data_IF_931021448421
#
_entry.id   IF_931021448421
#
_cell.length_a   1.000
_cell.length_b   1.000
_cell.length_c   1.000
_cell.angle_alpha   90.00
_cell.angle_beta   90.00
_cell.angle_gamma   90.00
#
_symmetry.space_group_name_H-M   'P 1'
#
loop_
_entity.id
_entity.type
_entity.pdbx_description
1 polymer ?
#
# COMPACT_ATOMS: atom_id res chain seq x y z
N UNK A 1 -4.95 -11.75 0.83
CA UNK A 1 -4.35 -12.42 1.70
C UNK A 1 -2.96 -11.99 2.39
N UNK A 2 -2.00 -11.49 1.60
CA UNK A 2 -1.30 -9.84 2.03
C UNK A 2 -1.42 -9.04 2.79
N UNK A 3 -2.45 -8.44 2.53
CA UNK A 3 -3.30 -7.26 3.41
C UNK A 3 -3.37 -8.00 4.66
N UNK A 4 -3.96 -8.58 5.10
CA UNK A 4 -4.81 -9.71 6.20
C UNK A 4 -3.68 -9.68 6.79
N UNK A 5 -2.77 -10.59 6.14
CA UNK A 5 -1.33 -10.58 7.01
C UNK A 5 -0.28 -10.01 7.47
N UNK A 6 -0.14 -8.66 6.62
CA UNK A 6 0.85 -7.39 7.09
C UNK A 6 -0.60 -6.64 8.31
N UNK A 7 -1.84 -6.53 8.30
CA UNK A 7 -2.40 -5.72 9.40
C UNK A 7 -2.22 -6.85 10.65
N UNK A 8 -2.44 -8.17 10.61
CA UNK A 8 -2.08 -9.21 11.94
C UNK A 8 -0.79 -8.98 12.11
N UNK A 9 0.74 -8.69 11.41
CA UNK A 9 1.66 -8.38 11.93
C UNK A 9 1.62 -7.07 12.32
N UNK A 10 1.45 -6.02 12.13
CA UNK A 10 1.69 -4.47 12.38
C UNK A 10 1.03 -4.53 13.82
N UNK A 11 -0.11 -5.37 13.89
CA UNK A 11 -0.99 -5.49 15.33
C UNK A 11 -0.11 -6.36 16.23
N UNK A 12 0.18 -7.50 15.69
CA UNK A 12 0.98 -8.40 16.88
C UNK A 12 2.44 -7.63 17.25
N UNK A 13 3.32 -6.82 16.45
CA UNK A 13 4.32 -6.29 17.01
C UNK A 13 4.06 -4.62 16.97
N UNK A 14 3.53 -3.89 16.95
CA UNK A 14 3.62 -2.75 17.21
C UNK A 14 1.91 -2.06 17.95
N UNK A 15 1.61 -1.27 18.80
CA UNK A 15 0.97 -0.51 18.78
C UNK A 15 0.16 0.48 18.20
N UNK A 16 0.44 0.42 16.52
CA UNK A 16 -0.58 1.05 15.78
C UNK A 16 -1.83 0.98 15.74
N UNK A 17 -2.72 2.10 15.39
CA UNK A 17 -4.08 1.69 14.77
C UNK A 17 -3.65 1.89 13.37
N UNK A 18 -4.77 1.20 12.35
CA UNK A 18 -4.87 1.23 11.09
C UNK A 18 -5.57 1.61 10.80
N UNK A 19 -5.65 2.70 9.73
CA UNK A 19 -7.17 3.10 8.60
C UNK A 19 -6.77 2.53 7.77
N UNK A 20 -7.99 1.90 7.41
CA UNK A 20 -7.98 1.05 5.80
C UNK A 20 -9.04 2.39 4.99
N UNK A 21 -8.09 2.73 4.09
CA UNK A 21 -9.12 4.00 2.80
C UNK A 21 -8.98 3.03 1.73
N UNK A 22 -10.08 3.74 1.06
CA UNK A 22 -10.48 3.09 -0.59
C UNK A 22 -11.64 4.26 -0.88
N UNK A 23 -12.05 3.43 -1.75
CA UNK A 23 -13.52 3.88 -2.76
C UNK A 23 -14.43 3.48 -1.95
N UNK A 24 -15.70 3.14 -2.13
CA UNK A 24 -16.80 2.69 -1.98
C UNK A 24 -16.97 0.99 -2.59
N UNK A 25 -16.16 1.23 -3.94
CA UNK A 25 -16.16 0.17 -4.39
C UNK A 25 -14.95 -1.02 -3.54
N UNK A 26 -14.34 -0.35 -3.10
CA UNK A 26 -13.37 -1.54 -2.29
C UNK A 26 -13.78 -2.26 -0.83
N UNK A 27 -14.60 -1.03 -0.45
CA UNK A 27 -15.74 -1.57 0.97
C UNK A 27 -15.70 -3.12 0.64
N UNK A 28 -16.49 -3.28 -0.33
CA UNK A 28 -16.52 -5.30 -0.52
C UNK A 28 -15.56 -5.76 -0.19
N UNK A 29 -14.59 -5.29 -0.72
CA UNK A 29 -13.18 -5.98 -0.56
C UNK A 29 -12.66 -6.52 1.03
N UNK A 30 -12.51 -4.49 1.55
CA UNK A 30 -12.50 -4.70 3.31
C UNK A 30 -13.35 -6.02 4.15
N UNK A 31 -14.60 -5.51 4.02
CA UNK A 31 -15.54 -6.69 4.11
C UNK A 31 -14.82 -8.33 4.71
N UNK A 32 -14.35 -9.09 4.18
CA UNK A 32 -13.42 -9.77 3.91
C UNK A 32 -12.50 -10.07 5.37
N UNK A 33 -12.06 -8.61 5.64
CA UNK A 33 -10.88 -8.75 7.00
C UNK A 33 -11.88 -8.68 7.73
N UNK A 34 -12.65 -8.39 8.20
CA UNK A 34 -14.24 -8.71 9.58
C UNK A 34 -13.72 -10.25 9.93
N UNK A 35 -14.30 -10.43 11.46
CA UNK A 35 -13.89 -9.08 12.48
C UNK A 35 -12.52 -8.12 12.39
N UNK A 36 -12.95 -7.44 12.15
CA UNK A 36 -12.16 -6.28 12.49
C UNK A 36 -11.48 -6.22 14.35
N UNK A 37 -10.05 -5.83 14.37
CA UNK A 37 -9.40 -5.94 15.29
C UNK A 37 -9.96 -4.30 15.95
N UNK A 38 -9.64 -3.76 17.43
CA UNK A 38 -10.31 -3.25 18.14
C UNK A 38 -9.93 -1.51 17.53
N UNK A 39 -8.09 -1.86 16.85
CA UNK A 39 -7.22 -0.70 16.51
C UNK A 39 -7.19 -0.34 14.88
N UNK A 40 -8.04 -1.50 13.76
CA UNK A 40 -8.18 -1.19 12.84
C UNK A 40 -9.87 -0.84 12.41
N UNK A 41 -9.36 0.53 11.43
CA UNK A 41 -10.93 1.45 11.40
C UNK A 41 -10.88 1.02 9.98
N UNK A 42 -11.77 0.96 9.55
CA UNK A 42 -12.25 0.82 8.46
C UNK A 42 -13.38 2.28 7.39
N UNK A 43 -12.65 2.92 7.09
CA UNK A 43 -13.17 4.15 6.56
C UNK A 43 -13.43 4.18 5.04
N UNK A 44 -13.07 3.19 4.49
CA UNK A 44 -13.25 3.01 3.01
C UNK A 44 -14.94 3.70 2.80
N UNK A 45 -14.83 4.44 1.74
CA UNK A 45 -15.82 5.46 1.01
C UNK A 45 -16.38 6.42 1.67
N UNK A 46 -15.92 6.83 3.44
CA UNK A 46 -16.13 7.87 3.70
C UNK A 46 -15.77 8.98 3.86
N UNK A 47 -14.53 9.43 2.34
CA UNK A 47 -13.48 10.30 2.75
C UNK A 47 -13.67 10.79 1.47
N UNK A 48 -13.52 12.46 1.42
CA UNK A 48 -13.15 13.01 -0.07
C UNK A 48 -11.97 12.70 -0.03
N UNK A 49 -11.28 13.57 -1.38
CA UNK A 49 -10.13 13.90 -1.95
C UNK A 49 -9.34 14.66 -0.15
N UNK A 50 -9.79 15.42 0.21
CA UNK A 50 -9.32 16.96 1.15
C UNK A 50 -9.04 16.14 2.36
N UNK A 51 -10.37 15.22 2.82
CA UNK A 51 -10.16 14.72 4.10
C UNK A 51 -9.34 13.16 3.96
N UNK A 52 -8.68 12.30 2.73
CA UNK A 52 -8.08 11.86 2.23
C UNK A 52 -6.68 12.30 2.84
N UNK A 53 -6.23 13.09 2.09
CA UNK A 53 -5.14 13.62 2.13
C UNK A 53 -4.54 14.55 3.83
N UNK A 54 -5.72 14.87 4.64
CA UNK A 54 -5.42 15.19 5.83
C UNK A 54 -4.71 13.89 6.66
N UNK A 55 -6.08 12.77 6.14
CA UNK A 55 -5.46 11.43 7.04
C UNK A 55 -3.94 10.91 6.67
N UNK A 56 -3.96 11.46 5.49
CA UNK A 56 -2.21 10.94 5.32
C UNK A 56 -1.37 11.76 5.39
N UNK A 57 -1.68 12.94 5.87
CA UNK A 57 -0.49 13.75 6.07
C UNK A 57 0.08 13.89 7.92
N UNK A 58 -0.97 13.11 8.64
CA UNK A 58 -0.88 13.27 9.83
C UNK A 58 -0.66 11.34 10.50
N UNK A 59 -0.66 10.72 8.72
CA UNK A 59 -0.47 9.57 8.78
C UNK A 59 0.66 8.99 9.61
N UNK A 60 1.41 8.27 10.12
CA UNK A 60 2.97 8.00 10.44
C UNK A 60 3.58 7.20 9.39
N UNK A 61 2.62 6.23 8.49
CA UNK A 61 3.35 5.38 7.31
C UNK A 61 1.88 5.33 6.50
N UNK A 62 1.85 5.20 5.33
CA UNK A 62 1.07 5.33 4.47
C UNK A 62 1.50 4.23 3.37
N UNK A 63 0.60 3.03 3.21
CA UNK A 63 1.01 1.56 2.73
C UNK A 63 0.27 1.39 1.36
N UNK A 64 0.45 2.02 0.07
CA UNK A 64 -0.93 1.70 -1.05
C UNK A 64 0.42 0.56 -1.53
N UNK A 65 -0.87 0.09 -3.04
CA UNK A 65 -0.50 -0.14 -4.04
C UNK A 65 -0.35 0.97 -4.89
N UNK A 66 0.11 0.53 -6.49
CA UNK A 66 -0.03 1.45 -7.20
C UNK A 66 -0.86 2.12 -7.85
N UNK A 67 -1.42 3.18 -7.56
CA UNK A 67 -2.81 3.61 -7.90
C UNK A 67 -2.98 5.66 -7.31
N UNK A 68 -4.09 5.78 -7.82
CA UNK A 68 -3.73 7.54 -7.40
C UNK A 68 -3.86 7.56 -5.88
N UNK A 69 -4.03 6.97 -5.06
CA UNK A 69 -3.78 7.01 -3.72
C UNK A 69 -2.23 7.31 -3.01
N UNK A 70 -0.97 6.32 -3.89
CA UNK A 70 0.20 6.26 -3.60
C UNK A 70 0.16 7.12 -4.21
N UNK A 71 -0.14 8.25 -5.14
CA UNK A 71 0.32 9.90 -5.42
C UNK A 71 -0.45 10.46 -4.70
N UNK A 72 -1.23 10.59 -4.08
CA UNK A 72 -1.52 11.30 -2.94
C UNK A 72 -0.78 11.54 -1.65
N UNK A 73 -0.23 10.29 -1.31
CA UNK A 73 0.60 10.15 -0.40
C UNK A 73 1.87 10.67 -0.58
N UNK A 74 2.51 10.39 -1.69
CA UNK A 74 3.07 10.95 -2.22
C UNK A 74 3.68 12.60 -1.86
N UNK A 75 2.23 13.33 -2.54
CA UNK A 75 1.91 14.80 -2.49
C UNK A 75 1.89 14.88 -0.38
N UNK A 76 1.25 14.25 0.48
CA UNK A 76 0.61 14.36 1.48
C UNK A 76 1.33 13.97 2.81
N UNK A 77 1.84 12.88 2.43
CA UNK A 77 2.52 12.22 3.54
C UNK A 77 4.38 12.12 3.46
N UNK A 78 4.86 11.60 5.18
CA UNK A 78 5.70 11.52 5.12
C UNK A 78 6.39 10.36 4.69
N UNK A 79 6.39 9.06 4.67
CA UNK A 79 7.04 7.67 4.94
C UNK A 79 6.28 7.21 4.22
N UNK A 80 6.20 6.61 2.98
CA UNK A 80 5.18 5.84 1.86
C UNK A 80 6.08 4.60 1.70
N UNK A 81 5.35 3.82 1.56
CA UNK A 81 5.58 2.13 0.72
C UNK A 81 4.57 1.95 -0.08
N UNK A 82 5.56 2.37 -1.40
CA UNK A 82 4.62 2.01 -2.54
C UNK A 82 4.56 0.34 -3.10
N UNK A 83 4.11 -0.08 -3.24
CA UNK A 83 4.23 -1.65 -3.68
C UNK A 83 4.00 -1.53 -4.99
N UNK A 84 4.84 -2.02 -5.93
CA UNK A 84 4.71 -2.12 -7.20
C UNK A 84 4.54 -3.86 -7.96
N UNK A 85 3.65 -3.71 -8.80
CA UNK A 85 4.08 -5.47 -9.41
C UNK A 85 4.36 -5.83 -10.84
N UNK A 86 3.77 -5.07 -11.76
CA UNK A 86 3.90 -5.01 -13.10
C UNK A 86 4.20 -3.75 -13.74
N UNK A 87 3.82 -2.23 -12.91
CA UNK A 87 4.23 -1.27 -13.55
C UNK A 87 5.93 -1.05 -13.52
N UNK A 88 6.14 -0.14 -14.50
CA UNK A 88 7.43 0.07 -14.05
C UNK A 88 7.56 1.45 -12.97
N UNK A 89 8.27 1.18 -11.82
CA UNK A 89 8.25 2.28 -10.80
C UNK A 89 9.09 3.43 -10.90
N UNK A 90 10.16 3.48 -12.02
CA UNK A 90 11.00 4.27 -12.06
C UNK A 90 9.82 5.48 -13.07
N UNK A 91 8.78 4.91 -13.39
CA UNK A 91 7.69 6.08 -14.24
C UNK A 91 6.67 6.37 -13.43
N UNK A 92 6.11 5.39 -12.54
CA UNK A 92 4.94 5.61 -11.98
C UNK A 92 5.09 5.37 -10.33
N UNK A 93 6.08 5.51 -9.44
CA UNK A 93 6.36 5.64 -8.43
C UNK A 93 5.61 7.04 -8.00
N UNK A 94 5.53 7.09 -6.57
CA UNK A 94 4.79 8.38 -6.33
C UNK A 94 6.04 9.42 -6.41
N UNK A 95 5.93 10.48 -6.44
CA UNK A 95 6.82 11.75 -6.71
C UNK A 95 7.81 12.08 -5.15
N UNK A 96 8.94 11.83 -4.97
CA UNK A 96 9.51 12.22 -3.92
C UNK A 96 10.08 13.61 -3.94
N UNK A 97 9.83 14.04 -2.69
CA UNK A 97 10.03 15.61 -2.41
C UNK A 97 11.23 15.58 -1.54
N UNK A 98 11.69 16.32 -0.84
CA UNK A 98 12.54 16.87 0.36
C UNK A 98 11.83 16.62 1.98
N UNK A 99 10.78 16.37 1.63
CA UNK A 99 9.54 16.32 3.20
C UNK A 99 9.17 14.87 3.14
N UNK A 100 9.57 14.20 2.45
CA UNK A 100 8.87 12.70 2.06
C UNK A 100 10.17 11.34 2.19
N UNK A 101 9.67 10.33 2.67
CA UNK A 101 10.32 9.15 2.43
C UNK A 101 9.91 8.25 2.01
N UNK A 102 9.71 7.60 0.69
CA UNK A 102 9.22 6.92 -0.06
C UNK A 102 9.94 5.25 -0.03
N UNK A 103 9.40 4.45 0.16
CA UNK A 103 10.44 3.23 -0.10
C UNK A 103 9.16 2.14 -1.16
N UNK A 104 9.87 1.80 -1.90
CA UNK A 104 9.61 0.63 -2.97
C UNK A 104 9.12 -0.69 -2.93
N UNK A 105 8.17 -1.27 -2.42
CA UNK A 105 8.32 -2.44 -2.22
C UNK A 105 7.65 -3.35 -3.70
N UNK A 106 8.74 -3.93 -4.37
CA UNK A 106 9.08 -4.65 -5.98
C UNK A 106 9.86 -5.96 -5.41
N UNK A 107 9.30 -6.89 -6.79
CA UNK A 107 10.25 -8.18 -6.56
C UNK A 107 11.20 -7.98 -7.31
N UNK A 108 11.03 -6.93 -8.36
CA UNK A 108 11.84 -6.95 -9.55
C UNK A 108 12.19 -8.19 -10.69
N UNK A 109 11.21 -8.56 -10.88
CA UNK A 109 10.86 -9.90 -11.16
C UNK A 109 11.81 -9.51 -12.63
N UNK A 110 12.76 -10.75 -13.49
CA UNK A 110 12.67 -10.50 -15.15
C UNK A 110 11.83 -10.20 -15.89
N UNK A 111 10.66 -10.70 -15.68
CA UNK A 111 9.49 -10.50 -15.96
C UNK A 111 8.78 -8.67 -16.41
N UNK A 112 9.25 -8.35 -15.11
CA UNK A 112 8.60 -7.06 -15.39
C UNK A 112 9.69 -5.95 -14.65
N UNK A 113 9.33 -4.67 -15.30
CA UNK A 113 8.06 -4.36 -15.79
C UNK A 113 7.42 -5.02 -16.94
N UNK A 114 5.88 -5.17 -17.11
CA UNK A 114 5.44 -6.14 -17.99
C UNK A 114 3.90 -5.47 -18.22
N UNK A 115 3.48 -4.31 -17.24
CA UNK A 115 2.12 -3.62 -17.75
C UNK A 115 2.19 -3.21 -18.86
N UNK A 116 0.79 -3.10 -19.95
CA UNK A 116 0.82 -3.06 -21.27
C UNK A 116 1.65 -4.27 -22.47
N UNK A 117 2.20 -5.02 -21.73
CA UNK A 117 3.15 -6.09 -22.91
C UNK A 117 2.28 -7.23 -23.34
N UNK A 118 2.68 -7.74 -24.37
CA UNK A 118 1.73 -9.27 -24.65
C UNK A 118 2.65 -10.20 -23.33
N UNK A 119 3.19 -10.09 -22.16
CA UNK A 119 3.18 -10.68 -20.97
C UNK A 119 2.15 -10.83 -19.94
N UNK A 120 1.81 -9.49 -19.41
CA UNK A 120 0.94 -9.70 -19.07
C UNK A 120 -0.61 -10.56 -19.32
N UNK A 121 -1.15 -9.96 -20.55
CA UNK A 121 -1.87 -10.83 -20.95
C UNK A 121 -2.15 -12.26 -20.80
N UNK A 122 -1.09 -12.83 -20.92
CA UNK A 122 -0.29 -14.43 -20.52
C UNK A 122 -0.40 -14.49 -19.12
N UNK A 123 -0.26 -13.88 -17.95
CA UNK A 123 0.30 -13.79 -16.86
C UNK A 123 -0.76 -14.92 -15.99
N UNK A 124 -0.75 -15.96 -15.82
CA UNK A 124 -1.88 -16.98 -15.20
C UNK A 124 -1.24 -16.48 -13.71
N UNK A 125 -0.34 -16.44 -13.36
CA UNK A 125 0.20 -16.69 -11.81
C UNK A 125 0.40 -15.33 -10.98
N UNK A 126 0.39 -13.90 -11.48
CA UNK A 126 0.80 -12.90 -10.90
C UNK A 126 1.60 -12.91 -9.83
N UNK A 127 3.05 -13.80 -10.12
CA UNK A 127 4.15 -14.02 -9.28
C UNK A 127 4.46 -12.65 -8.31
N UNK A 128 4.61 -11.00 -8.94
CA UNK A 128 5.44 -9.99 -8.52
C UNK A 128 4.17 -9.80 -7.49
N UNK A 129 3.23 -9.99 -7.27
CA UNK A 129 2.14 -9.44 -6.11
C UNK A 129 1.85 -10.95 -5.42
N UNK A 130 1.54 -11.92 -5.80
CA UNK A 130 1.85 -13.04 -4.67
C UNK A 130 2.95 -13.37 -4.22
N UNK A 131 3.94 -13.31 -4.39
CA UNK A 131 5.39 -13.65 -3.46
C UNK A 131 5.46 -12.30 -2.86
N UNK A 132 5.50 -10.94 -2.77
CA UNK A 132 5.84 -9.97 -2.44
C UNK A 132 4.58 -10.19 -1.39
N UNK A 133 5.52 -10.63 -0.14
CA UNK A 133 5.22 -11.46 1.31
C UNK A 133 4.97 -9.86 2.23
N UNK A 134 3.89 -9.68 3.39
CA UNK A 134 3.94 -9.18 4.37
C UNK A 134 5.19 -8.43 5.12
N UNK A 135 6.26 -9.66 5.04
CA UNK A 135 7.64 -8.96 5.57
C UNK A 135 8.18 -8.21 4.96
N UNK A 136 8.10 -8.45 4.13
CA UNK A 136 8.78 -7.70 2.85
C UNK A 136 8.83 -6.02 3.69
N UNK A 137 7.05 -5.78 3.01
CA UNK A 137 6.28 -4.38 3.88
C UNK A 137 6.45 -4.03 5.07
N UNK A 138 6.33 -4.77 5.97
CA UNK A 138 6.44 -4.98 7.93
C UNK A 138 8.09 -4.22 7.70
N UNK A 139 8.93 -4.86 7.20
CA UNK A 139 10.59 -4.76 7.40
C UNK A 139 10.93 -3.02 6.96
N UNK A 140 10.16 -2.90 5.90
CA UNK A 140 9.74 -1.16 5.44
C UNK A 140 9.62 -0.71 6.62
N UNK A 141 8.40 -0.87 7.55
CA UNK A 141 7.66 0.06 7.72
C UNK A 141 8.48 0.07 9.14
N UNK A 142 9.47 -0.80 9.96
CA UNK A 142 10.54 -0.89 10.71
C UNK A 142 11.19 0.00 10.53
N UNK A 143 11.71 0.19 9.22
CA UNK A 143 12.80 1.03 9.21
C UNK A 143 12.57 2.27 8.94
N UNK A 144 11.60 3.00 8.64
CA UNK A 144 11.45 4.48 9.42
C UNK A 144 11.43 4.59 10.58
N UNK A 145 11.59 4.06 11.67
CA UNK A 145 11.93 4.59 13.08
C UNK A 145 10.87 4.80 13.64
N UNK A 146 9.24 4.27 13.43
CA UNK A 146 7.88 5.36 13.98
C UNK A 146 7.65 5.10 15.24
#
# INVERSE_FOLDING_TARGET
KNWKNLIQKILDQTSFNILLVGSKDEKKYFKTFYPLDERVYDISGMTDICELISIMKESKCVVATDSGSAHIAGASAKNIISIHGPTNFYQSAPYKTENNSIKIASLNLGCSPCYDTEVIKNCKKNICMHSLGPDIVFDMIKDFNL
#
